data_IF_595175020651
#
_entry.id   IF_595175020651
#
_cell.length_a   1.000
_cell.length_b   1.000
_cell.length_c   1.000
_cell.angle_alpha   90.00
_cell.angle_beta   90.00
_cell.angle_gamma   90.00
#
_symmetry.space_group_name_H-M   'P 1'
#
loop_
_entity.id
_entity.type
_entity.pdbx_description
1 polymer ?
#
# COMPACT_ATOMS: atom_id res chain seq x y z
N UNK A 1 -54.99 2.61 -66.37
CA UNK A 1 -54.24 2.21 -66.09
C UNK A 1 -52.28 2.94 -66.69
N UNK A 2 -51.79 3.42 -65.11
CA UNK A 2 -50.35 3.67 -65.04
C UNK A 2 -49.65 3.44 -63.34
N UNK A 3 -48.57 2.33 -63.84
CA UNK A 3 -48.33 1.83 -62.86
C UNK A 3 -46.77 2.82 -62.13
N UNK A 4 -47.20 3.88 -61.84
CA UNK A 4 -46.36 5.36 -60.96
C UNK A 4 -45.90 4.82 -59.41
N UNK A 5 -46.76 4.33 -59.05
CA UNK A 5 -46.71 3.99 -57.21
C UNK A 5 -45.64 2.54 -56.99
N UNK A 6 -45.73 1.83 -58.14
CA UNK A 6 -44.90 0.45 -57.99
C UNK A 6 -43.77 0.45 -58.20
N UNK A 7 -43.33 1.77 -59.11
CA UNK A 7 -41.54 1.79 -59.64
C UNK A 7 -41.14 3.02 -58.83
N UNK A 8 -41.44 3.30 -57.84
CA UNK A 8 -40.77 4.49 -57.00
C UNK A 8 -39.93 3.29 -55.34
N UNK A 9 -41.55 2.54 -55.47
CA UNK A 9 -41.07 1.53 -54.29
C UNK A 9 -39.85 0.45 -54.11
N UNK A 10 -39.99 -0.33 -56.04
CA UNK A 10 -37.95 -0.71 -55.83
C UNK A 10 -37.63 -0.43 -56.10
N UNK A 11 -37.49 0.97 -56.30
CA UNK A 11 -36.10 1.67 -56.45
C UNK A 11 -35.63 2.27 -54.66
N UNK A 12 -36.44 2.75 -53.86
CA UNK A 12 -36.57 2.37 -52.82
C UNK A 12 -35.60 1.60 -51.56
N UNK A 13 -36.07 0.22 -52.10
CA UNK A 13 -35.73 -1.11 -51.15
C UNK A 13 -34.38 -1.45 -52.03
N UNK A 14 -34.03 -1.46 -53.25
CA UNK A 14 -32.53 -1.16 -53.74
C UNK A 14 -31.67 -0.46 -53.35
N UNK A 15 -31.72 0.68 -52.94
CA UNK A 15 -31.04 1.94 -52.53
C UNK A 15 -30.72 1.28 -50.88
N UNK A 16 -31.85 0.39 -50.06
CA UNK A 16 -31.37 0.08 -48.85
C UNK A 16 -30.76 -1.19 -48.80
N UNK A 17 -30.22 -1.99 -49.76
CA UNK A 17 -29.92 -3.27 -49.98
C UNK A 17 -28.31 -3.32 -50.34
N UNK A 18 -27.72 -1.69 -50.60
CA UNK A 18 -26.09 -1.53 -51.40
C UNK A 18 -25.16 -1.03 -49.88
N UNK A 19 -25.89 -1.01 -48.68
CA UNK A 19 -25.44 -0.18 -47.47
C UNK A 19 -24.78 -1.25 -46.41
N UNK A 20 -25.40 -1.98 -46.34
CA UNK A 20 -25.01 -3.53 -45.32
C UNK A 20 -24.00 -3.73 -45.58
N UNK A 21 -23.03 -4.23 -47.15
CA UNK A 21 -21.89 -4.66 -47.48
C UNK A 21 -20.74 -4.38 -46.25
N UNK A 22 -20.73 -3.38 -46.01
CA UNK A 22 -19.20 -3.26 -45.08
C UNK A 22 -18.63 -3.91 -43.82
N UNK A 23 -19.77 -4.26 -42.55
CA UNK A 23 -19.44 -5.10 -41.35
C UNK A 23 -19.55 -6.04 -41.24
N UNK A 24 -20.01 -6.86 -42.38
CA UNK A 24 -19.77 -8.55 -42.27
C UNK A 24 -18.76 -9.41 -41.84
N UNK A 25 -18.03 -8.63 -42.87
CA UNK A 25 -16.32 -9.84 -43.45
C UNK A 25 -15.30 -9.61 -42.07
N UNK A 26 -15.64 -8.76 -40.97
CA UNK A 26 -14.76 -9.26 -39.91
C UNK A 26 -15.27 -9.78 -38.44
N UNK A 27 -17.23 -10.04 -38.70
CA UNK A 27 -17.31 -11.45 -37.68
C UNK A 27 -16.72 -13.00 -38.08
N UNK A 28 -16.88 -12.93 -39.49
CA UNK A 28 -16.01 -14.47 -39.82
C UNK A 28 -14.81 -15.34 -39.93
N UNK A 29 -13.94 -14.09 -39.72
CA UNK A 29 -12.59 -14.17 -39.22
C UNK A 29 -11.86 -14.39 -38.09
N UNK A 30 -13.12 -14.55 -36.76
CA UNK A 30 -13.13 -15.22 -35.47
C UNK A 30 -13.59 -16.69 -35.56
N UNK A 31 -13.82 -17.11 -36.23
CA UNK A 31 -14.24 -18.41 -36.03
C UNK A 31 -14.08 -19.54 -37.03
N UNK A 32 -13.00 -19.23 -38.33
CA UNK A 32 -12.55 -20.33 -39.23
C UNK A 32 -11.03 -20.42 -38.87
N UNK A 33 -10.93 -20.96 -37.46
CA UNK A 33 -9.65 -21.76 -36.99
C UNK A 33 -8.75 -21.79 -37.85
N UNK A 34 -7.89 -21.44 -38.97
CA UNK A 34 -6.90 -21.43 -39.87
C UNK A 34 -5.45 -21.52 -39.23
N UNK A 35 -5.16 -22.19 -38.08
CA UNK A 35 -3.28 -22.23 -38.00
C UNK A 35 -2.89 -22.68 -39.28
N UNK A 36 -2.32 -21.64 -40.38
CA UNK A 36 -1.43 -22.21 -41.18
C UNK A 36 -0.02 -22.10 -40.64
N UNK A 37 0.87 -23.30 -40.03
CA UNK A 37 1.54 -23.09 -39.40
C UNK A 37 2.40 -23.57 -40.54
N UNK A 38 3.03 -22.31 -40.95
CA UNK A 38 4.55 -23.16 -42.07
C UNK A 38 5.35 -24.00 -41.55
N UNK A 39 5.43 -25.32 -41.75
CA UNK A 39 6.79 -26.30 -41.54
C UNK A 39 7.70 -25.86 -42.11
N UNK A 40 8.77 -24.93 -41.27
CA UNK A 40 10.41 -25.00 -41.78
C UNK A 40 11.41 -25.98 -41.51
N UNK A 41 11.42 -26.38 -43.22
CA UNK A 41 12.32 -27.34 -43.54
C UNK A 41 13.53 -26.81 -42.91
N UNK A 42 14.07 -27.62 -41.66
CA UNK A 42 15.56 -27.86 -41.33
C UNK A 42 16.39 -28.76 -42.13
N UNK A 43 17.24 -28.40 -43.23
CA UNK A 43 17.90 -29.06 -43.85
C UNK A 43 19.10 -28.73 -43.71
N UNK A 44 20.16 -29.79 -42.79
CA UNK A 44 21.11 -30.25 -42.79
C UNK A 44 21.86 -30.93 -41.94
N UNK A 45 22.85 -31.55 -42.08
CA UNK A 45 23.24 -33.07 -41.44
C UNK A 45 23.80 -32.88 -39.92
N UNK A 46 23.51 -34.54 -39.75
CA UNK A 46 24.39 -35.33 -38.61
C UNK A 46 25.88 -35.15 -38.55
N UNK A 47 26.59 -34.53 -37.76
CA UNK A 47 27.98 -34.83 -37.17
C UNK A 47 27.65 -34.86 -35.77
N UNK A 48 27.49 -35.66 -35.46
CA UNK A 48 28.01 -36.38 -33.70
C UNK A 48 29.78 -36.15 -33.76
N UNK A 49 29.94 -35.19 -32.70
CA UNK A 49 30.91 -35.14 -31.49
C UNK A 49 30.58 -34.73 -30.30
N UNK A 50 30.00 -35.97 -29.41
CA UNK A 50 29.67 -35.54 -28.22
C UNK A 50 30.73 -35.30 -26.80
N UNK A 51 30.67 -34.20 -26.65
CA UNK A 51 31.68 -33.78 -25.58
C UNK A 51 30.56 -34.08 -24.62
N UNK A 52 30.77 -34.76 -23.44
CA UNK A 52 29.90 -34.92 -22.43
C UNK A 52 29.64 -33.48 -21.94
N UNK A 53 28.32 -33.30 -21.46
CA UNK A 53 28.50 -31.67 -20.90
C UNK A 53 29.15 -31.32 -19.81
N UNK A 54 29.62 -30.28 -19.38
CA UNK A 54 30.06 -30.03 -18.32
C UNK A 54 29.28 -30.38 -16.63
N UNK A 55 29.57 -30.93 -16.14
CA UNK A 55 28.52 -30.90 -14.41
C UNK A 55 28.21 -29.82 -14.22
N UNK A 56 27.48 -29.00 -14.56
CA UNK A 56 27.19 -27.44 -13.56
C UNK A 56 26.73 -27.59 -11.81
N UNK A 57 28.04 -27.47 -11.47
CA UNK A 57 28.18 -27.48 -10.36
C UNK A 57 27.54 -26.48 -9.67
N UNK A 58 26.73 -25.47 -10.11
CA UNK A 58 26.26 -24.11 -9.94
C UNK A 58 25.26 -24.56 -9.01
N UNK A 59 24.29 -25.38 -9.63
CA UNK A 59 23.61 -26.20 -8.24
C UNK A 59 23.66 -26.74 -7.22
N UNK A 60 24.66 -26.67 -6.95
CA UNK A 60 25.19 -27.39 -5.95
C UNK A 60 25.91 -26.52 -4.69
N UNK A 61 26.62 -25.26 -5.89
CA UNK A 61 27.01 -23.89 -4.77
C UNK A 61 25.61 -23.05 -4.31
N UNK A 62 24.65 -23.46 -5.16
CA UNK A 62 23.56 -22.88 -4.90
C UNK A 62 22.86 -23.08 -3.51
N UNK A 63 22.87 -24.43 -2.96
CA UNK A 63 22.58 -25.25 -1.77
C UNK A 63 23.61 -24.83 -0.98
N UNK A 64 24.90 -24.15 -0.83
CA UNK A 64 25.73 -24.01 0.51
C UNK A 64 25.38 -24.83 1.71
N UNK A 65 25.74 -26.09 1.44
CA UNK A 65 25.51 -27.18 2.43
C UNK A 65 26.59 -27.16 3.62
N UNK A 66 27.71 -26.14 3.32
CA UNK A 66 28.82 -25.45 4.91
C UNK A 66 28.62 -24.12 5.02
N UNK A 67 27.24 -23.63 4.54
CA UNK A 67 27.59 -21.80 5.18
C UNK A 67 28.13 -21.30 4.01
N UNK A 68 27.61 -20.04 3.26
CA UNK A 68 28.49 -19.18 2.25
C UNK A 68 29.50 -18.25 3.53
N UNK A 69 30.65 -18.38 2.38
CA UNK A 69 31.57 -17.43 3.23
C UNK A 69 31.33 -16.18 2.58
N UNK A 70 31.44 -15.63 4.05
CA UNK A 70 31.10 -14.26 4.41
C UNK A 70 31.71 -13.20 3.14
N UNK A 71 31.68 -12.31 2.36
CA UNK A 71 32.30 -11.70 1.35
C UNK A 71 33.01 -10.92 2.32
N UNK A 72 34.31 -10.47 1.63
CA UNK A 72 35.23 -10.13 2.46
C UNK A 72 34.58 -8.79 2.08
N UNK A 73 34.41 -8.06 3.73
CA UNK A 73 34.30 -7.01 4.52
C UNK A 73 34.99 -5.88 3.44
N UNK A 74 34.37 -5.05 2.84
CA UNK A 74 35.29 -3.74 2.28
C UNK A 74 35.36 -2.66 3.45
N UNK A 75 36.70 -2.44 2.72
CA UNK A 75 37.26 -1.78 4.34
C UNK A 75 36.30 -0.63 5.05
N UNK A 76 36.26 -0.57 6.17
CA UNK A 76 35.68 0.33 7.04
C UNK A 76 36.83 1.82 7.23
N UNK A 77 35.94 2.26 6.55
CA UNK A 77 36.96 3.55 6.47
C UNK A 77 36.79 4.35 7.51
N UNK A 78 37.86 4.77 8.00
CA UNK A 78 38.03 4.98 9.59
C UNK A 78 37.58 6.66 9.83
N UNK A 79 36.63 6.28 10.62
CA UNK A 79 35.97 7.62 11.32
C UNK A 79 35.91 8.76 10.79
N UNK A 80 34.77 8.58 10.13
CA UNK A 80 34.20 10.01 9.46
C UNK A 80 33.18 10.68 11.44
N UNK A 81 33.29 11.52 11.42
CA UNK A 81 32.56 11.46 12.83
C UNK A 81 30.80 12.02 12.55
N UNK A 82 30.98 10.29 12.25
CA UNK A 82 28.91 9.95 12.44
C UNK A 82 28.34 11.36 12.62
N UNK A 83 27.84 12.32 11.83
CA UNK A 83 27.05 13.41 11.72
C UNK A 83 25.78 12.62 11.64
N UNK A 84 24.92 13.14 12.95
CA UNK A 84 23.54 12.63 12.98
C UNK A 84 22.45 13.33 12.32
N UNK A 85 21.73 13.31 11.23
CA UNK A 85 20.93 13.96 10.85
C UNK A 85 19.73 13.69 11.39
N UNK A 86 18.66 14.66 11.88
CA UNK A 86 17.89 14.32 12.50
C UNK A 86 16.53 14.68 11.40
N UNK A 87 16.29 13.42 10.88
CA UNK A 87 15.30 13.09 9.68
C UNK A 87 14.25 11.81 9.88
N UNK A 88 13.09 12.21 9.65
CA UNK A 88 12.22 11.22 9.77
C UNK A 88 11.00 11.01 8.70
N UNK A 89 11.04 9.50 8.60
CA UNK A 89 10.34 8.92 7.58
C UNK A 89 9.02 8.91 7.83
N UNK A 90 8.54 9.59 6.94
CA UNK A 90 6.69 9.87 7.07
C UNK A 90 5.64 8.80 6.25
N UNK A 91 6.83 8.48 4.79
CA UNK A 91 5.69 7.58 3.67
C UNK A 91 6.75 7.45 2.82
N UNK A 92 6.29 5.84 2.31
CA UNK A 92 7.32 5.60 1.32
C UNK A 92 6.56 5.30 -0.21
N UNK A 93 5.66 5.31 -1.30
CA UNK A 93 5.45 4.93 -2.57
C UNK A 93 6.37 3.90 -2.86
N UNK A 94 6.45 2.47 -2.78
CA UNK A 94 7.43 1.86 -3.43
C UNK A 94 5.94 1.62 -5.02
N UNK A 95 7.24 1.60 -5.80
CA UNK A 95 7.23 1.54 -7.33
C UNK A 95 7.51 -0.06 -7.53
N UNK A 96 7.10 -0.34 -9.03
CA UNK A 96 7.73 -1.41 -9.59
C UNK A 96 9.02 -1.11 -10.48
N UNK A 97 9.23 -0.24 -11.12
CA UNK A 97 10.34 0.29 -11.18
C UNK A 97 10.68 1.26 -10.33
N UNK A 98 12.09 1.30 -9.58
CA UNK A 98 12.83 1.75 -8.29
C UNK A 98 12.96 3.15 -8.80
N UNK A 99 13.00 3.90 -9.70
CA UNK A 99 13.07 5.24 -10.16
C UNK A 99 11.78 5.76 -10.23
N UNK A 100 10.76 5.53 -9.45
CA UNK A 100 9.32 6.07 -9.68
C UNK A 100 9.25 6.04 -8.49
N UNK A 101 9.64 5.09 -7.37
CA UNK A 101 9.73 5.18 -5.77
C UNK A 101 9.74 6.61 -5.27
N UNK A 102 9.30 6.99 -4.44
CA UNK A 102 9.17 8.40 -3.84
C UNK A 102 9.02 7.97 -2.13
N UNK A 103 9.57 8.60 -1.99
CA UNK A 103 9.69 8.46 -0.35
C UNK A 103 9.40 10.49 0.27
N UNK A 104 8.50 10.34 1.60
CA UNK A 104 8.10 11.48 2.20
C UNK A 104 8.76 11.31 3.53
N UNK A 105 9.67 12.75 3.18
CA UNK A 105 10.93 12.59 4.58
C UNK A 105 10.76 13.97 4.94
N UNK A 106 10.66 14.10 6.46
CA UNK A 106 10.76 15.35 6.51
C UNK A 106 12.32 15.86 7.14
N UNK A 107 12.59 16.59 6.83
CA UNK A 107 14.28 17.71 7.31
C UNK A 107 14.37 18.58 8.00
N UNK A 108 14.94 18.62 9.49
CA UNK A 108 14.53 19.99 9.91
C UNK A 108 13.44 20.67 9.91
N UNK A 109 12.19 19.73 9.85
CA UNK A 109 10.79 20.10 10.81
C UNK A 109 9.77 20.27 9.21
N UNK A 110 10.60 20.34 8.11
CA UNK A 110 9.69 20.30 6.84
C UNK A 110 9.45 18.93 6.45
N UNK A 111 8.28 18.75 5.58
CA UNK A 111 8.02 17.11 5.18
C UNK A 111 8.04 17.93 3.31
N UNK A 112 8.93 17.04 2.79
CA UNK A 112 9.16 16.98 1.39
C UNK A 112 8.96 15.75 0.77
N UNK A 113 8.95 15.62 -0.57
CA UNK A 113 8.99 14.41 -1.54
C UNK A 113 10.46 14.42 -2.00
N UNK A 114 11.01 12.98 -2.03
CA UNK A 114 12.04 12.94 -2.50
C UNK A 114 12.45 11.55 -3.41
N UNK A 115 13.42 11.39 -4.40
CA UNK A 115 13.53 10.25 -5.26
C UNK A 115 15.07 9.63 -5.08
N UNK A 116 14.79 8.47 -5.29
CA UNK A 116 16.20 8.24 -5.31
C UNK A 116 17.48 8.69 -6.10
N UNK A 117 18.50 9.29 -4.94
CA UNK A 117 19.45 10.57 -5.94
C UNK A 117 18.91 11.60 -5.69
N UNK A 118 18.11 11.87 -4.80
CA UNK A 118 18.07 13.56 -4.50
C UNK A 118 18.58 13.58 -3.26
N UNK A 119 19.00 14.77 -3.33
CA UNK A 119 19.93 15.44 -1.88
C UNK A 119 18.51 15.75 -0.80
N UNK A 120 18.36 15.33 0.56
CA UNK A 120 18.00 15.84 1.77
C UNK A 120 18.39 16.37 2.60
N UNK A 121 19.60 17.57 1.65
CA UNK A 121 20.13 18.44 2.80
C UNK A 121 21.23 17.80 3.57
N UNK A 122 22.41 18.60 3.74
CA UNK A 122 23.71 18.65 4.65
C UNK A 122 24.58 17.30 3.72
N UNK A 123 24.17 17.49 2.31
CA UNK A 123 24.78 16.44 1.59
C UNK A 123 24.85 15.10 1.94
N UNK A 124 23.34 14.57 2.43
CA UNK A 124 23.32 13.65 2.54
C UNK A 124 22.28 12.89 1.10
N UNK A 125 22.58 12.32 0.22
CA UNK A 125 21.82 11.41 -1.09
C UNK A 125 21.25 10.22 -0.32
N UNK A 126 19.77 10.14 -1.01
CA UNK A 126 18.87 9.14 -1.11
C UNK A 126 19.46 7.89 -1.44
N UNK A 127 20.04 7.00 -1.34
CA UNK A 127 21.13 5.72 -1.80
C UNK A 127 19.79 4.99 -2.35
N UNK A 128 18.50 4.48 -1.46
CA UNK A 128 17.68 3.63 -1.82
C UNK A 128 16.65 3.80 -0.99
N UNK A 129 15.13 3.55 -1.84
CA UNK A 129 13.80 3.39 -1.14
C UNK A 129 13.23 1.76 -1.34
N UNK A 130 13.02 1.62 0.26
CA UNK A 130 12.34 -0.05 0.79
C UNK A 130 11.12 0.47 1.23
N UNK A 131 10.45 -0.84 1.32
CA UNK A 131 9.05 -0.69 1.57
C UNK A 131 8.73 0.23 3.23
N UNK A 132 10.07 -0.04 4.22
CA UNK A 132 9.94 -0.11 5.32
C UNK A 132 10.79 0.51 6.15
N UNK A 133 11.74 0.85 5.34
CA UNK A 133 12.88 1.61 5.34
C UNK A 133 13.61 2.54 4.38
N UNK A 134 14.38 4.00 4.19
CA UNK A 134 15.10 4.50 3.42
C UNK A 134 16.75 4.39 3.79
N UNK A 135 17.46 4.11 2.83
CA UNK A 135 18.88 4.20 2.66
C UNK A 135 19.42 5.41 2.87
N UNK A 136 20.38 6.38 3.12
CA UNK A 136 20.36 7.45 2.98
C UNK A 136 22.50 7.11 3.06
N UNK A 137 23.13 8.00 2.20
CA UNK A 137 24.44 8.32 2.19
C UNK A 137 24.52 8.94 2.71
N UNK A 138 25.25 9.42 3.87
CA UNK A 138 25.78 10.87 4.52
C UNK A 138 27.28 10.80 4.32
N UNK A 139 27.66 11.82 3.58
CA UNK A 139 29.17 11.60 3.20
C UNK A 139 29.97 10.39 3.28
N UNK A 140 29.49 9.50 2.52
CA UNK A 140 30.04 8.26 2.32
C UNK A 140 29.43 7.49 3.20
N UNK A 141 28.96 7.27 4.15
CA UNK A 141 28.28 6.73 5.37
C UNK A 141 26.79 5.96 5.08
N UNK A 142 26.82 5.05 4.50
CA UNK A 142 25.19 4.76 4.43
C UNK A 142 24.41 4.22 5.54
N UNK A 143 23.32 4.90 5.80
CA UNK A 143 22.66 4.68 6.57
C UNK A 143 21.19 4.33 6.52
N UNK A 144 20.29 3.14 7.45
CA UNK A 144 19.23 2.88 7.18
C UNK A 144 18.12 4.19 8.05
N UNK A 145 17.06 4.39 7.62
CA UNK A 145 15.67 5.11 8.42
C UNK A 145 15.08 4.31 7.98
N UNK A 146 14.12 4.18 9.59
CA UNK A 146 12.76 3.44 9.11
C UNK A 146 11.66 4.75 9.59
N UNK A 147 10.24 4.40 9.40
CA UNK A 147 9.34 5.43 10.18
C UNK A 147 9.78 5.93 12.01
N UNK A 148 10.51 5.27 12.82
CA UNK A 148 10.48 5.19 13.86
C UNK A 148 11.86 6.20 13.82
N UNK A 149 12.27 6.09 12.85
CA UNK A 149 13.78 7.19 13.04
C UNK A 149 15.23 6.34 12.40
N UNK A 150 16.36 6.14 12.88
CA UNK A 150 17.38 5.88 12.58
C UNK A 150 17.66 4.41 12.89
N UNK A 151 17.76 3.64 11.76
CA UNK A 151 18.25 1.80 12.66
C UNK A 151 19.46 1.45 12.52
N UNK A 152 20.39 2.25 13.18
CA UNK A 152 21.76 2.38 12.83
C UNK A 152 21.32 1.01 14.45
N UNK A 153 21.43 -0.17 14.04
CA UNK A 153 22.44 -1.16 15.08
C UNK A 153 21.28 -2.21 15.42
N UNK A 154 21.68 -3.16 14.49
CA UNK A 154 21.06 -4.59 14.49
C UNK A 154 21.77 -6.26 13.58
N UNK A 155 23.25 -5.87 14.02
CA UNK A 155 23.79 -6.83 13.87
C UNK A 155 23.26 -8.30 15.10
N UNK A 156 22.66 -9.02 14.62
CA UNK A 156 21.72 -10.26 15.89
C UNK A 156 23.15 -11.61 16.03
N UNK A 157 23.45 -11.58 16.94
CA UNK A 157 23.13 -13.01 17.52
C UNK A 157 23.82 -12.87 18.79
N UNK A 158 22.86 -13.56 19.38
CA UNK A 158 23.17 -14.29 20.79
C UNK A 158 23.20 -14.02 22.28
N UNK A 159 22.35 -14.60 22.65
CA UNK A 159 22.20 -15.42 24.22
C UNK A 159 23.21 -14.32 25.05
N UNK A 160 22.50 -13.79 26.03
CA UNK A 160 22.54 -14.08 27.48
C UNK A 160 21.60 -13.27 28.70
N UNK A 161 20.21 -13.96 29.21
CA UNK A 161 19.51 -13.70 30.21
C UNK A 161 20.84 -13.54 31.23
N UNK A 162 20.82 -12.46 31.72
CA UNK A 162 21.58 -11.77 32.86
C UNK A 162 20.88 -10.52 32.98
N UNK A 163 19.75 -10.03 33.26
CA UNK A 163 19.24 -8.71 34.06
C UNK A 163 20.48 -8.60 35.60
N UNK A 164 21.32 -7.69 35.40
CA UNK A 164 21.95 -7.48 37.02
C UNK A 164 20.42 -7.68 37.50
N UNK A 165 20.24 -8.30 38.45
CA UNK A 165 19.56 -7.88 39.53
C UNK A 165 20.15 -6.56 40.48
N UNK A 166 19.37 -5.36 40.45
CA UNK A 166 20.05 -4.71 41.52
C UNK A 166 19.49 -5.01 42.93
N UNK A 167 20.60 -5.75 43.85
CA UNK A 167 20.19 -6.26 44.64
C UNK A 167 20.18 -5.23 45.80
N UNK A 168 18.38 -4.94 46.06
CA UNK A 168 17.60 -4.63 46.75
C UNK A 168 16.69 -5.06 47.85
N UNK A 169 17.63 -5.35 48.86
CA UNK A 169 17.30 -5.63 50.11
C UNK A 169 15.44 -5.04 50.33
N UNK A 170 14.38 -6.04 51.06
CA UNK A 170 13.36 -5.67 51.00
C UNK A 170 12.37 -4.55 52.06
N UNK A 171 12.46 -3.37 51.68
CA UNK A 171 11.15 -2.69 52.70
C UNK A 171 9.93 -3.67 52.74
N UNK A 172 9.92 -3.82 54.19
CA UNK A 172 9.15 -4.58 54.94
C UNK A 172 8.03 -3.38 55.00
N UNK A 173 7.06 -3.58 54.16
CA UNK A 173 5.70 -3.37 55.08
C UNK A 173 4.58 -3.12 53.55
N UNK A 174 3.06 -3.73 53.61
CA UNK A 174 2.34 -2.91 53.00
C UNK A 174 1.71 -1.20 52.69
N UNK A 175 2.44 -0.70 53.86
CA UNK A 175 1.92 0.86 53.89
C UNK A 175 2.75 1.67 53.44
N UNK A 176 4.15 0.90 53.08
CA UNK A 176 5.32 1.40 51.87
C UNK A 176 4.72 1.72 50.50
N UNK A 177 4.42 0.27 50.17
CA UNK A 177 3.55 0.31 48.81
C UNK A 177 2.76 1.07 48.40
N UNK A 178 1.85 1.42 49.50
CA UNK A 178 1.06 2.58 49.42
C UNK A 178 1.00 3.88 49.38
N UNK A 179 2.36 4.12 50.16
CA UNK A 179 3.29 5.59 49.93
C UNK A 179 3.31 5.85 48.58
N UNK A 180 4.34 4.68 48.34
CA UNK A 180 5.10 4.66 46.91
C UNK A 180 4.12 5.18 45.95
N UNK A 181 2.70 4.29 46.09
CA UNK A 181 1.76 4.97 45.05
C UNK A 181 0.63 6.10 45.15
N UNK A 182 1.28 6.87 46.50
CA UNK A 182 0.20 8.23 46.65
C UNK A 182 1.94 10.00 47.06
N UNK A 183 2.32 9.63 46.21
CA UNK A 183 3.09 10.52 45.52
C UNK A 183 2.63 11.43 44.49
N UNK A 184 2.29 12.73 45.22
CA UNK A 184 1.62 13.58 43.95
C UNK A 184 2.50 13.69 42.89
N UNK A 185 2.36 13.07 41.80
CA UNK A 185 3.59 12.91 40.45
C UNK A 185 3.86 11.94 40.03
N UNK A 186 3.00 11.26 38.79
CA UNK A 186 2.34 10.24 38.35
C UNK A 186 1.89 9.04 39.08
N UNK A 187 0.51 9.49 39.28
CA UNK A 187 -0.82 8.62 39.36
C UNK A 187 -2.00 9.05 38.65
N UNK A 188 -1.81 8.88 36.77
CA UNK A 188 -3.16 9.09 36.68
C UNK A 188 -2.69 7.33 35.53
N UNK A 189 -3.87 6.56 35.76
CA UNK A 189 -4.06 5.85 34.34
C UNK A 189 -3.90 6.32 33.21
N UNK A 190 -3.67 5.85 32.18
CA UNK A 190 -3.71 5.97 30.54
C UNK A 190 -2.52 6.11 30.02
N UNK A 191 -2.28 5.24 28.67
CA UNK A 191 -0.77 5.41 27.66
C UNK A 191 0.34 4.02 27.81
N UNK A 192 -0.05 2.78 28.43
CA UNK A 192 0.66 1.94 27.81
C UNK A 192 -0.26 2.25 26.50
N UNK A 193 -0.12 2.91 25.14
CA UNK A 193 -0.41 2.56 23.58
C UNK A 193 -0.50 1.37 23.67
N UNK A 194 -1.38 0.79 22.92
CA UNK A 194 -1.53 -0.36 22.19
C UNK A 194 -0.64 -0.45 21.43
N UNK A 195 0.09 -1.84 21.89
CA UNK A 195 1.19 -1.74 20.54
C UNK A 195 0.11 -1.72 19.08
N UNK A 196 0.46 -1.14 18.04
CA UNK A 196 0.14 -0.55 17.20
C UNK A 196 0.16 -2.24 16.10
N UNK A 197 -1.83 -2.13 15.43
CA UNK A 197 -2.14 -3.02 15.52
C UNK A 197 -1.28 -3.64 14.24
N UNK A 198 -0.90 -5.34 14.15
CA UNK A 198 0.03 -6.04 13.54
C UNK A 198 -0.73 -6.34 12.10
N UNK A 199 -1.94 -6.45 11.98
CA UNK A 199 -2.57 -7.01 10.85
C UNK A 199 -3.68 -6.30 10.32
N UNK A 200 -4.38 -6.66 9.30
CA UNK A 200 -5.53 -5.99 9.07
C UNK A 200 -6.77 -5.69 9.79
N UNK A 201 -6.81 -7.12 10.61
CA UNK A 201 -8.02 -7.28 11.21
C UNK A 201 -7.87 -6.50 12.41
N UNK A 202 -6.69 -6.66 13.21
CA UNK A 202 -6.49 -5.64 14.02
C UNK A 202 -6.71 -4.34 14.20
N UNK A 203 -6.37 -3.61 12.95
CA UNK A 203 -6.79 -2.34 12.52
C UNK A 203 -8.48 -2.28 12.34
N UNK A 204 -9.13 -3.07 11.61
CA UNK A 204 -10.39 -2.91 11.64
C UNK A 204 -11.31 -3.20 13.00
N UNK A 205 -10.73 -3.80 14.07
CA UNK A 205 -10.86 -4.15 15.32
C UNK A 205 -10.47 -2.75 16.57
N UNK A 206 -9.70 -1.98 15.90
CA UNK A 206 -9.28 -0.90 16.64
C UNK A 206 -10.42 0.41 15.97
N UNK A 207 -10.69 0.32 14.69
CA UNK A 207 -11.62 1.49 14.53
C UNK A 207 -13.06 0.69 14.66
N UNK A 208 -13.31 -0.42 15.08
CA UNK A 208 -14.54 -0.78 15.18
C UNK A 208 -14.94 -0.05 16.82
N UNK A 209 -13.71 -0.35 17.51
CA UNK A 209 -14.00 0.10 19.00
C UNK A 209 -14.03 1.62 19.04
N UNK A 210 -13.12 2.00 18.25
CA UNK A 210 -13.39 3.88 18.11
C UNK A 210 -14.96 4.56 17.66
N UNK A 211 -15.27 3.94 16.56
CA UNK A 211 -16.56 4.10 15.73
C UNK A 211 -17.74 3.66 17.20
N UNK A 212 -17.42 2.90 17.83
CA UNK A 212 -18.85 2.68 19.36
C UNK A 212 -18.37 3.21 20.35
N UNK A 213 -16.96 4.02 20.47
CA UNK A 213 -16.63 5.02 21.80
C UNK A 213 -17.38 6.53 21.09
N UNK A 214 -17.17 6.68 20.06
CA UNK A 214 -17.19 8.04 19.44
C UNK A 214 -17.35 8.20 18.14
N UNK A 215 -18.63 7.97 17.61
CA UNK A 215 -18.70 8.07 16.26
C UNK A 215 -18.69 9.52 15.61
N UNK A 216 -18.73 10.72 16.22
CA UNK A 216 -18.20 11.92 15.15
C UNK A 216 -16.78 11.95 15.52
N UNK A 217 -16.33 11.74 16.95
CA UNK A 217 -14.60 11.76 16.17
C UNK A 217 -13.95 11.16 15.82
N UNK A 218 -14.75 9.98 15.32
CA UNK A 218 -13.99 9.02 13.80
C UNK A 218 -14.40 9.64 12.77
N UNK A 219 -15.67 10.28 12.23
CA UNK A 219 -16.17 11.09 11.61
C UNK A 219 -15.07 12.35 11.05
N UNK A 220 -14.79 12.99 12.04
CA UNK A 220 -14.01 14.40 12.08
C UNK A 220 -12.39 13.84 11.90
N UNK A 221 -12.32 12.40 12.18
CA UNK A 221 -10.52 12.01 12.04
C UNK A 221 -10.63 11.60 10.42
N UNK A 222 -11.61 11.50 9.92
CA UNK A 222 -11.69 10.66 8.47
C UNK A 222 -12.09 12.01 7.33
N UNK A 223 -12.63 13.19 8.01
CA UNK A 223 -13.26 14.12 7.12
C UNK A 223 -14.90 14.09 6.54
N UNK A 224 -15.49 13.31 7.31
CA UNK A 224 -16.81 13.26 7.11
C UNK A 224 -17.87 13.70 7.84
N UNK A 225 -18.63 14.51 7.18
CA UNK A 225 -19.47 15.89 7.74
C UNK A 225 -20.69 14.80 7.46
N UNK A 226 -21.64 14.44 8.74
CA UNK A 226 -23.06 13.69 8.54
C UNK A 226 -24.00 15.32 7.73
N UNK A 227 -25.19 14.61 7.51
CA UNK A 227 -26.12 15.73 6.49
C UNK A 227 -27.45 14.60 6.47
N UNK A 228 -28.36 15.37 6.06
CA UNK A 228 -29.73 14.51 5.54
C UNK A 228 -30.03 13.91 5.16
N UNK A 229 -29.25 13.86 4.05
CA UNK A 229 -28.70 13.02 2.90
C UNK A 229 -27.53 12.03 2.45
N UNK A 230 -27.03 11.84 3.36
CA UNK A 230 -25.65 11.04 3.53
C UNK A 230 -24.69 11.78 4.19
N UNK A 231 -23.13 11.42 4.31
CA UNK A 231 -21.83 12.23 4.69
C UNK A 231 -21.07 12.79 3.64
N UNK A 232 -21.07 13.55 3.93
CA UNK A 232 -20.16 14.46 3.09
C UNK A 232 -18.73 14.80 3.01
N UNK A 233 -17.63 14.08 2.20
CA UNK A 233 -16.58 14.85 2.16
C UNK A 233 -15.70 16.37 2.70
N UNK A 234 -15.46 16.64 3.17
CA UNK A 234 -15.09 17.60 4.22
C UNK A 234 -13.30 18.07 3.04
N UNK A 235 -13.51 19.53 2.86
CA UNK A 235 -12.48 20.44 2.39
C UNK A 235 -11.24 19.91 2.69
N UNK A 236 -11.02 19.19 3.46
CA UNK A 236 -9.43 18.41 4.06
C UNK A 236 -9.76 16.89 4.62
N UNK A 237 -9.76 16.18 3.83
CA UNK A 237 -10.28 14.79 4.05
C UNK A 237 -8.92 13.84 4.44
N UNK A 238 -9.10 12.60 5.14
CA UNK A 238 -7.92 12.13 5.25
C UNK A 238 -7.54 11.41 4.14
N UNK A 239 -5.89 11.37 4.45
CA UNK A 239 -5.23 10.66 2.80
C UNK A 239 -5.64 9.17 2.54
N UNK A 240 -6.40 8.65 3.15
CA UNK A 240 -7.10 7.17 2.78
C UNK A 240 -8.15 7.62 2.03
N UNK A 241 -9.00 8.43 2.17
CA UNK A 241 -10.19 9.04 1.14
C UNK A 241 -9.85 9.60 0.04
N UNK A 242 -8.99 10.45 -0.21
CA UNK A 242 -8.42 10.80 -1.48
C UNK A 242 -7.57 10.06 -2.25
N UNK A 243 -6.92 8.78 -1.46
CA UNK A 243 -6.60 7.59 -2.37
C UNK A 243 -7.35 6.78 -2.48
N UNK A 244 -8.61 6.61 -2.12
CA UNK A 244 -9.57 6.12 -2.63
C UNK A 244 -10.60 6.25 -3.50
N UNK A 245 -10.26 7.31 -4.05
CA UNK A 245 -10.70 7.85 -5.68
C UNK A 245 -11.77 9.07 -5.51
N UNK A 246 -12.77 9.51 -3.88
CA UNK A 246 -13.21 10.27 -3.59
C UNK A 246 -12.59 11.73 -3.08
N UNK A 247 -13.51 12.65 -3.64
CA UNK A 247 -13.10 14.34 -3.66
C UNK A 247 -13.95 15.29 -2.48
N UNK A 248 -13.09 15.46 -1.63
CA UNK A 248 -14.07 16.83 -1.05
C UNK A 248 -15.07 17.29 -2.18
N UNK A 249 -16.03 17.46 -1.33
CA UNK A 249 -17.32 18.11 -1.62
C UNK A 249 -18.61 16.54 -1.91
N UNK A 250 -18.08 15.26 -1.91
CA UNK A 250 -18.56 14.01 -2.52
C UNK A 250 -19.52 13.94 -1.52
N UNK A 251 -20.78 13.51 -1.87
CA UNK A 251 -21.73 12.95 -1.13
C UNK A 251 -22.04 11.43 -0.64
N UNK A 252 -21.47 10.74 0.19
CA UNK A 252 -22.22 9.49 0.06
C UNK A 252 -23.18 8.91 0.73
N UNK A 253 -24.14 8.50 -0.18
CA UNK A 253 -25.34 8.54 -0.03
C UNK A 253 -26.05 6.63 0.75
N UNK A 254 -24.84 5.98 0.26
CA UNK A 254 -25.22 4.45 0.26
C UNK A 254 -23.99 4.14 0.75
N UNK A 255 -24.11 2.87 1.31
CA UNK A 255 -22.87 2.11 1.42
C UNK A 255 -23.35 0.74 1.71
N UNK A 256 -22.83 -0.31 0.69
CA UNK A 256 -23.40 -1.99 0.65
C UNK A 256 -24.93 -1.97 0.36
N UNK A 257 -25.55 -0.98 -0.10
CA UNK A 257 -26.69 -1.09 -0.41
C UNK A 257 -27.92 -0.12 0.51
N UNK A 258 -27.39 0.20 2.04
CA UNK A 258 -28.32 0.48 2.96
C UNK A 258 -28.08 2.16 2.79
N UNK A 259 -28.91 3.11 3.07
CA UNK A 259 -29.01 4.24 3.37
C UNK A 259 -28.15 5.02 4.37
N UNK A 260 -27.01 5.67 4.47
CA UNK A 260 -26.23 6.52 5.60
C UNK A 260 -26.72 7.98 5.77
N UNK A 261 -25.69 8.47 6.72
CA UNK A 261 -25.73 9.75 7.21
C UNK A 261 -26.03 9.89 8.41
N UNK A 262 -26.59 8.92 9.39
CA UNK A 262 -26.74 8.86 10.94
C UNK A 262 -25.62 8.22 11.87
N UNK A 263 -24.64 9.01 12.24
CA UNK A 263 -23.77 8.42 12.54
C UNK A 263 -24.68 7.42 14.14
N UNK A 264 -25.01 7.81 14.87
CA UNK A 264 -25.88 6.57 15.58
C UNK A 264 -26.44 5.54 15.20
N UNK A 265 -27.34 5.64 13.94
CA UNK A 265 -27.59 4.40 13.80
C UNK A 265 -27.11 3.75 12.50
N UNK A 266 -25.71 4.52 11.94
CA UNK A 266 -24.72 3.65 11.21
C UNK A 266 -23.63 2.86 11.81
N UNK A 267 -23.92 3.21 13.19
CA UNK A 267 -22.59 2.47 13.53
C UNK A 267 -22.99 0.92 13.81
N UNK A 268 -24.01 0.82 14.10
CA UNK A 268 -24.05 -0.80 13.95
C UNK A 268 -23.55 -1.31 12.47
N UNK A 269 -23.61 -0.51 11.46
CA UNK A 269 -23.88 -1.18 10.22
C UNK A 269 -22.07 -1.46 9.83
N UNK A 270 -21.15 -0.93 10.57
CA UNK A 270 -20.11 -1.22 10.64
C UNK A 270 -19.41 -2.21 10.21
N UNK A 271 -20.17 -3.11 11.33
CA UNK A 271 -19.79 -5.41 11.87
C UNK A 271 -20.57 -5.38 10.42
N UNK A 272 -21.09 -5.22 9.52
CA UNK A 272 -21.88 -5.63 8.39
C UNK A 272 -20.40 -5.57 7.13
N UNK A 273 -20.17 -4.18 7.73
CA UNK A 273 -19.32 -3.52 6.37
C UNK A 273 -17.72 -4.66 6.30
N UNK A 274 -17.62 -4.56 7.73
CA UNK A 274 -16.12 -5.28 8.32
C UNK A 274 -16.48 -6.88 7.52
N UNK A 275 -17.40 -7.33 8.08
CA UNK A 275 -17.62 -8.86 7.95
C UNK A 275 -17.36 -9.28 6.02
N UNK A 276 -18.36 -8.14 5.20
CA UNK A 276 -17.95 -8.86 3.97
C UNK A 276 -16.76 -8.20 3.18
N UNK A 277 -15.98 -7.21 4.00
CA UNK A 277 -14.37 -7.52 3.24
C UNK A 277 -14.57 -6.50 1.93
N UNK A 278 -15.75 -5.89 2.03
CA UNK A 278 -15.67 -5.32 0.60
C UNK A 278 -16.60 -3.94 1.28
N UNK A 279 -16.22 -3.01 0.40
CA UNK A 279 -16.67 -1.70 0.74
C UNK A 279 -17.39 -1.31 -0.50
N UNK A 280 -18.61 -1.28 -0.82
CA UNK A 280 -19.10 -0.19 -2.47
C UNK A 280 -20.11 1.01 -1.72
N UNK A 281 -19.88 2.16 -2.57
CA UNK A 281 -20.18 3.24 -2.29
C UNK A 281 -20.74 3.62 -3.42
N UNK A 282 -22.24 4.15 -3.08
CA UNK A 282 -22.87 5.11 -3.57
C UNK A 282 -22.35 6.83 -3.52
N UNK A 283 -21.90 7.04 -4.51
CA UNK A 283 -20.98 8.58 -4.34
C UNK A 283 -22.17 9.93 -5.30
N UNK A 284 -22.55 10.56 -4.73
CA UNK A 284 -22.78 11.98 -5.35
C UNK A 284 -22.07 12.69 -5.61
N UNK A 285 -21.50 13.15 -7.10
CA UNK A 285 -20.52 14.33 -7.52
C UNK A 285 -20.95 14.92 -8.58
N UNK A 286 -21.09 16.49 -7.92
CA UNK A 286 -21.59 17.28 -8.76
C UNK A 286 -23.01 16.84 -9.89
N UNK A 287 -24.07 16.28 -9.25
CA UNK A 287 -25.24 15.90 -9.26
C UNK A 287 -25.08 14.25 -9.96
N UNK A 288 -23.89 13.84 -10.69
CA UNK A 288 -24.21 12.64 -10.89
C UNK A 288 -23.97 11.50 -9.77
N UNK A 289 -24.54 10.17 -9.89
CA UNK A 289 -24.26 8.97 -9.28
C UNK A 289 -23.18 8.08 -9.50
N UNK A 290 -22.11 8.00 -8.91
CA UNK A 290 -20.92 6.82 -8.87
C UNK A 290 -20.87 5.97 -8.19
N UNK A 291 -20.78 4.85 -8.34
CA UNK A 291 -20.37 3.29 -8.00
C UNK A 291 -19.29 3.22 -7.70
N UNK A 292 -18.80 3.00 -6.61
CA UNK A 292 -17.35 2.75 -5.70
C UNK A 292 -17.24 1.59 -5.11
N UNK A 293 -16.10 1.20 -5.47
CA UNK A 293 -16.11 -0.23 -4.53
C UNK A 293 -14.88 -0.42 -3.95
N UNK A 294 -14.58 -1.07 -2.72
CA UNK A 294 -12.72 -0.99 -2.18
C UNK A 294 -12.86 -2.41 -1.11
N UNK A 295 -11.62 -3.21 -1.55
CA UNK A 295 -11.76 -4.15 -1.00
C UNK A 295 -10.71 -3.62 0.80
N UNK A 296 -11.61 -4.68 1.76
CA UNK A 296 -11.15 -4.20 2.95
C UNK A 296 -10.11 -5.32 3.52
N UNK A 297 -9.80 -5.97 2.68
CA UNK A 297 -8.78 -7.52 3.20
C UNK A 297 -7.94 -7.09 2.25
#
# INVERSE_FOLDING_TARGET
MSNLPRLVAICAVAALGATLVPPGARLAAHMAGHTSVVPERFDTPLTEDRAPPPVGTENILAFAPFGAQAAPTAPKSPGATARTLDLVLHGVLVASDPARSRALIAVGGGVDRYRIGDDLAENAILAAIAADFVEVDIDGDSRRFGFDGALDGASGSGSTLTSPIPDAAPPQSPLDRLRAAIVPGRGSLDLREAPPPETTKDYIDLWRERIIADPQAVLDTIGLVPGDEGYTIAEDPNIGVTMAGLKPGDRVTRVNGQDVGDPDRDRAFYDEIAASGQARLEVVRDGETLLMSFPLR
#
